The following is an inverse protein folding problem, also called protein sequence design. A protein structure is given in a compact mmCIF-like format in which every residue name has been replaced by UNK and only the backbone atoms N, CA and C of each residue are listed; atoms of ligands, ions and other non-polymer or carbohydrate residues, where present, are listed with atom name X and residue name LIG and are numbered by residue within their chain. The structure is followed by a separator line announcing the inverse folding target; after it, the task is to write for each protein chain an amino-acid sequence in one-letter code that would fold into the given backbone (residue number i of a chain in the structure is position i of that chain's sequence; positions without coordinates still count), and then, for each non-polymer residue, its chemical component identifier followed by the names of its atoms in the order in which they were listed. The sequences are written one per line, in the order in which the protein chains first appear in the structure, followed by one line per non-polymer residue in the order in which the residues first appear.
data_IF_276101518748
#
_entry.id   IF_276101518748
#
_cell.length_a   1.000
_cell.length_b   1.000
_cell.length_c   1.000
_cell.angle_alpha   90.00
_cell.angle_beta   90.00
_cell.angle_gamma   90.00
#
_symmetry.space_group_name_H-M   'P 1'
#
loop_
_entity.id
_entity.type
_entity.pdbx_description
1 polymer ?
#
# COMPACT_ATOMS: atom_id res chain seq x y z
N UNK A 1 8.39 -6.28 -17.53
CA UNK A 1 9.30 -6.37 -16.37
C UNK A 1 7.88 -6.21 -14.98
N UNK A 2 7.84 -6.97 -13.87
CA UNK A 2 6.85 -7.04 -13.58
C UNK A 2 6.40 -5.67 -12.20
N UNK A 3 5.91 -5.25 -12.43
CA UNK A 3 6.01 -3.97 -11.48
C UNK A 3 5.38 -4.27 -9.73
N UNK A 4 6.53 -3.88 -8.95
CA UNK A 4 6.46 -4.12 -7.31
C UNK A 4 6.73 -2.64 -7.33
N UNK A 5 6.02 -2.32 -6.07
CA UNK A 5 6.32 -0.46 -5.46
C UNK A 5 6.29 -0.68 -3.98
N UNK A 6 7.83 -1.04 -3.68
CA UNK A 6 7.89 -1.37 -1.96
C UNK A 6 7.01 0.33 -1.51
N UNK A 7 6.52 -0.29 0.16
CA UNK A 7 5.79 0.74 0.59
C UNK A 7 7.61 1.80 1.46
N UNK A 8 7.53 3.06 0.90
CA UNK A 8 8.65 3.67 1.05
C UNK A 8 9.17 3.85 2.70
N UNK A 9 10.44 3.73 2.30
CA UNK A 9 10.92 3.98 3.69
C UNK A 9 10.72 2.86 5.40
N UNK A 10 10.06 1.79 4.79
CA UNK A 10 10.14 0.60 6.42
C UNK A 10 9.93 -0.77 5.46
N UNK A 11 11.00 -1.70 6.31
CA UNK A 11 11.62 -3.01 5.83
C UNK A 11 10.05 -3.90 6.01
N UNK A 12 10.89 -4.71 4.93
CA UNK A 12 9.68 -5.67 4.45
C UNK A 12 8.94 -6.96 6.01
N UNK A 13 9.53 -6.47 7.07
CA UNK A 13 9.02 -7.13 8.07
C UNK A 13 8.18 -6.47 8.69
N UNK A 14 7.87 -5.43 8.86
CA UNK A 14 7.55 -4.44 10.03
C UNK A 14 5.98 -3.93 9.72
N UNK A 15 5.54 -4.72 8.56
CA UNK A 15 3.73 -4.13 7.88
C UNK A 15 3.11 -5.74 8.20
N UNK A 16 1.97 -5.25 8.87
CA UNK A 16 1.28 -6.15 9.60
C UNK A 16 0.00 -6.59 8.37
N UNK A 17 -0.65 -5.37 7.97
CA UNK A 17 -1.83 -5.10 7.36
C UNK A 17 -1.81 -3.67 6.54
N UNK A 18 -2.01 -3.74 5.36
CA UNK A 18 -2.63 -2.07 4.61
C UNK A 18 -3.67 -2.19 4.20
N UNK A 19 -4.61 -1.26 3.75
CA UNK A 19 -5.82 -1.33 2.73
C UNK A 19 -5.48 -0.04 2.15
N UNK A 20 -5.92 -0.11 0.46
CA UNK A 20 -5.88 0.42 -0.78
C UNK A 20 -7.15 1.26 -1.20
N UNK A 21 -7.00 2.46 -0.81
CA UNK A 21 -7.63 3.41 -1.54
C UNK A 21 -7.78 4.26 -2.66
N UNK A 22 -8.65 4.44 -3.78
CA UNK A 22 -8.08 5.51 -4.62
C UNK A 22 -8.67 7.17 -4.18
N UNK A 23 -8.44 7.98 -4.95
CA UNK A 23 -8.59 9.41 -4.75
C UNK A 23 -9.68 9.82 -4.77
N UNK A 24 -11.40 8.88 -5.30
CA UNK A 24 -12.54 9.20 -4.57
C UNK A 24 -12.88 7.90 -3.34
N UNK A 25 -12.18 7.67 -2.95
CA UNK A 25 -11.92 7.01 -1.65
C UNK A 25 -12.96 5.12 -1.88
N UNK A 26 -12.77 4.63 -3.21
CA UNK A 26 -12.63 2.97 -3.37
C UNK A 26 -11.55 2.47 -2.79
N UNK A 27 -12.06 1.46 -2.12
CA UNK A 27 -11.64 0.27 -1.72
C UNK A 27 -10.97 -0.41 -2.80
N UNK A 28 -9.34 -1.01 -3.05
CA UNK A 28 -9.35 -1.80 -3.80
C UNK A 28 -8.94 -3.41 -3.27
N UNK A 29 -8.32 -3.14 -1.96
CA UNK A 29 -8.56 -4.80 -1.04
C UNK A 29 -7.34 -4.15 -0.13
N UNK A 30 -7.47 -5.22 0.88
CA UNK A 30 -6.41 -5.38 2.09
C UNK A 30 -5.40 -6.73 1.95
N UNK A 31 -4.16 -5.74 2.11
CA UNK A 31 -2.88 -6.82 2.16
C UNK A 31 -2.20 -7.15 3.31
N UNK A 32 -2.19 -8.36 3.73
CA UNK A 32 -1.63 -8.67 4.68
C UNK A 32 0.23 -9.16 5.20
N UNK A 33 0.86 -8.54 5.63
CA UNK A 33 2.24 -9.28 6.19
C UNK A 33 2.88 -9.61 4.49
N UNK A 34 2.91 -8.09 4.08
CA UNK A 34 3.55 -7.45 2.72
C UNK A 34 3.86 -6.27 2.96
N UNK A 35 4.81 -5.55 1.89
CA UNK A 35 5.27 -4.09 2.02
C UNK A 35 5.25 -3.65 0.49
N UNK A 36 4.54 -4.35 -0.11
CA UNK A 36 4.58 -4.51 -2.43
C UNK A 36 2.85 -3.96 -2.27
N UNK A 37 3.65 -3.29 -2.94
CA UNK A 37 1.84 -2.72 -3.35
C UNK A 37 1.40 -3.40 -4.54
N UNK A 38 0.79 -4.28 -4.97
CA UNK A 38 0.36 -4.63 -6.23
C UNK A 38 -0.05 -3.89 -7.18
N UNK A 39 0.94 -3.61 -7.84
CA UNK A 39 0.79 -2.06 -8.91
C UNK A 39 0.26 -2.90 -9.97
N UNK A 40 0.34 -3.63 -10.73
CA UNK A 40 -0.01 -4.82 -11.70
C UNK A 40 -1.81 -4.30 -11.67
N UNK A 41 -2.23 -4.31 -10.68
CA UNK A 41 -3.85 -4.65 -10.58
C UNK A 41 -4.60 -2.59 -10.44
N UNK A 42 -3.54 -1.97 -10.73
CA UNK A 42 -4.40 -0.73 -10.12
C UNK A 42 -4.18 0.22 -11.79
N UNK A 43 -5.31 0.71 -11.82
CA UNK A 43 -5.20 1.97 -12.82
C UNK A 43 -4.36 3.12 -12.57
N UNK A 44 -4.07 3.91 -13.94
CA UNK A 44 -3.05 4.81 -13.71
C UNK A 44 -3.94 6.09 -12.25
N UNK A 45 -3.28 6.74 -11.50
CA UNK A 45 -3.62 7.48 -10.73
C UNK A 45 -3.23 8.15 -9.52
N UNK A 46 -4.04 8.62 -8.04
CA UNK A 46 -3.66 8.65 -6.64
C UNK A 46 -4.07 7.72 -6.26
N UNK A 47 -3.89 7.11 -4.81
CA UNK A 47 -3.63 6.56 -4.08
C UNK A 47 -2.96 6.61 -3.05
N UNK A 48 -4.32 6.48 -1.75
CA UNK A 48 -3.88 6.04 -0.11
C UNK A 48 -3.75 4.70 0.19
N UNK A 49 -2.73 4.86 0.88
CA UNK A 49 -2.71 3.40 1.78
C UNK A 49 -2.29 3.76 3.24
N UNK A 50 -3.43 2.87 4.29
CA UNK A 50 -3.53 3.17 5.41
C UNK A 50 -3.22 2.00 5.68
N UNK A 51 -2.05 2.11 6.96
CA UNK A 51 -1.70 0.36 7.36
C UNK A 51 -1.77 0.01 9.07
N UNK A 52 -1.15 -0.67 9.39
CA UNK A 52 -0.47 -1.22 10.33
C UNK A 52 0.71 -1.74 10.47
N UNK A 53 1.46 -1.32 10.87
CA UNK A 53 2.50 -2.21 11.38
C UNK A 53 2.81 -3.28 12.46
N UNK A 54 3.33 -4.41 12.87
CA UNK A 54 3.79 -5.63 13.68
C UNK A 54 3.92 -4.71 15.29
N UNK A 55 4.47 -3.72 15.48
CA UNK A 55 4.24 -3.04 16.96
C UNK A 55 3.06 -2.10 16.86
N UNK A 56 1.71 -1.98 15.95
CA UNK A 56 0.63 -2.11 16.56
C UNK A 56 0.83 -0.57 16.16
N UNK A 57 1.45 0.52 15.29
CA UNK A 57 1.42 1.67 15.49
C UNK A 57 0.42 2.35 13.62
N UNK A 58 -0.49 2.59 13.80
CA UNK A 58 -0.97 3.30 12.16
C UNK A 58 0.06 3.82 11.66
N UNK A 59 0.13 4.09 9.77
CA UNK A 59 0.79 4.94 9.70
C UNK A 59 -0.66 5.07 8.29
N UNK A 60 -0.07 6.04 7.40
CA UNK A 60 -0.72 6.62 5.96
C UNK A 60 0.27 6.64 5.21
N UNK A 61 -0.40 6.42 3.61
CA UNK A 61 1.13 6.89 2.93
C UNK A 61 0.44 7.39 1.60
N UNK A 62 0.79 8.55 0.71
CA UNK A 62 0.08 8.40 -0.73
C UNK A 62 0.83 7.97 -1.73
N UNK A 63 0.42 7.41 -2.91
CA UNK A 63 1.02 6.40 -3.59
C UNK A 63 0.94 6.95 -5.20
N UNK A 64 1.41 7.62 -6.15
CA UNK A 64 1.12 8.09 -7.16
C UNK A 64 1.23 7.26 -8.45
N UNK A 65 0.52 6.24 -8.89
CA UNK A 65 0.98 5.73 -9.95
C UNK A 65 0.82 6.24 -11.61
N UNK A 66 2.23 6.53 -12.07
CA UNK A 66 2.10 7.32 -13.16
C UNK A 66 2.33 6.27 -14.39
#
# INVERSE_FOLDING_TARGET
MRGITPIGGRNQNQIQKFDIYNYMGVHYGTYENTNVIPDSKLPLGLYFIKGIDKEDNLFTLKYLKK
#
